data_IF_710631447058
#
_entry.id   IF_710631447058
#
_cell.length_a   1.000
_cell.length_b   1.000
_cell.length_c   1.000
_cell.angle_alpha   90.00
_cell.angle_beta   90.00
_cell.angle_gamma   90.00
#
_symmetry.space_group_name_H-M   'P 1'
#
loop_
_entity.id
_entity.type
_entity.pdbx_description
1 polymer ?
#
# COMPACT_ATOMS: atom_id res chain seq x y z
N UNK A 1 -14.14 -2.86 -18.79
CA UNK A 1 -12.20 -3.21 -18.94
C UNK A 1 -12.02 -4.92 -19.28
N UNK A 2 -11.89 -4.76 -20.86
CA UNK A 2 -11.40 -6.77 -20.98
C UNK A 2 -10.52 -7.33 -19.94
N UNK A 3 -10.73 -8.70 -20.38
CA UNK A 3 -9.76 -9.47 -19.25
C UNK A 3 -9.53 -10.38 -19.53
N UNK A 4 -8.03 -11.36 -19.77
CA UNK A 4 -7.84 -12.29 -19.65
C UNK A 4 -7.14 -13.15 -18.39
N UNK A 5 -7.52 -13.93 -18.72
CA UNK A 5 -6.74 -15.19 -17.84
C UNK A 5 -5.63 -16.41 -18.47
N UNK A 6 -4.77 -16.01 -18.45
CA UNK A 6 -3.63 -17.16 -18.82
C UNK A 6 -3.62 -18.33 -18.39
N UNK A 7 -3.41 -19.21 -19.01
CA UNK A 7 -3.04 -20.94 -18.55
C UNK A 7 -2.30 -21.41 -17.31
N UNK A 8 -1.53 -20.02 -16.68
CA UNK A 8 -0.66 -19.82 -15.59
C UNK A 8 -1.69 -19.60 -14.69
N UNK A 9 -2.83 -18.60 -14.39
CA UNK A 9 -3.53 -18.44 -13.37
C UNK A 9 -3.00 -16.91 -13.81
N UNK A 10 -2.16 -16.27 -14.51
CA UNK A 10 -2.26 -15.06 -14.32
C UNK A 10 -2.97 -13.76 -15.51
N UNK A 11 -3.33 -12.89 -14.41
CA UNK A 11 -4.21 -11.90 -14.83
C UNK A 11 -4.20 -10.97 -15.52
N UNK A 12 -5.07 -10.22 -16.75
CA UNK A 12 -4.36 -9.13 -17.78
C UNK A 12 -5.75 -8.73 -17.69
N UNK A 13 -5.92 -7.13 -17.75
CA UNK A 13 -7.21 -6.52 -17.09
C UNK A 13 -6.66 -5.03 -18.10
N UNK A 14 -7.41 -4.52 -18.58
CA UNK A 14 -6.81 -3.25 -19.99
C UNK A 14 -8.31 -2.59 -19.63
N UNK A 15 -7.71 -1.14 -19.95
CA UNK A 15 -8.57 -0.04 -19.64
C UNK A 15 -8.62 0.50 -21.14
N UNK A 16 -9.25 0.58 -22.18
CA UNK A 16 -8.66 1.94 -23.93
C UNK A 16 -9.37 3.08 -23.30
N UNK A 17 -7.98 4.19 -23.46
CA UNK A 17 -8.60 5.47 -22.86
C UNK A 17 -7.68 6.22 -24.68
N UNK A 18 -8.32 6.18 -25.42
CA UNK A 18 -7.79 6.52 -26.75
C UNK A 18 -7.73 8.22 -26.95
N UNK A 19 -7.72 8.90 -25.84
CA UNK A 19 -8.09 10.23 -25.88
C UNK A 19 -6.68 10.36 -25.00
N UNK A 20 -5.81 9.97 -25.00
CA UNK A 20 -4.73 10.31 -24.39
C UNK A 20 -3.45 9.74 -24.72
N UNK A 21 -2.19 10.10 -25.12
CA UNK A 21 -1.00 8.94 -25.20
C UNK A 21 -0.20 8.99 -24.23
N UNK A 22 -0.55 9.00 -22.69
CA UNK A 22 -0.38 8.04 -21.95
C UNK A 22 -0.53 7.00 -21.62
N UNK A 23 -0.02 6.12 -21.43
CA UNK A 23 -0.54 4.44 -20.44
C UNK A 23 0.85 4.27 -19.27
N UNK A 24 -0.31 3.78 -18.52
CA UNK A 24 -0.05 3.32 -17.09
C UNK A 24 0.22 1.58 -17.27
N UNK A 25 1.00 1.12 -16.67
CA UNK A 25 1.11 -0.25 -16.92
C UNK A 25 1.62 -1.05 -14.71
N UNK A 26 1.02 -1.63 -14.59
CA UNK A 26 0.96 -1.70 -13.38
C UNK A 26 1.16 -3.76 -12.98
N UNK A 27 2.13 -4.43 -12.57
CA UNK A 27 2.18 -5.69 -12.10
C UNK A 27 2.30 -5.91 -10.64
N UNK A 28 1.12 -6.14 -10.35
CA UNK A 28 0.46 -6.20 -8.83
C UNK A 28 0.59 -7.88 -8.18
N UNK A 29 1.25 -8.13 -7.37
CA UNK A 29 1.55 -9.14 -6.78
C UNK A 29 0.44 -9.31 -5.60
N UNK A 30 -0.18 -10.37 -5.33
CA UNK A 30 -1.05 -10.62 -4.58
C UNK A 30 -0.25 -10.98 -2.81
N UNK A 31 1.00 -10.08 -2.64
CA UNK A 31 2.29 -10.92 -1.21
C UNK A 31 2.84 -9.07 -0.89
N UNK A 32 2.43 -9.05 0.57
CA UNK A 32 2.86 -8.20 0.82
C UNK A 32 3.28 -8.49 2.47
N UNK A 33 4.00 -6.90 3.81
CA UNK A 33 4.17 -7.67 4.90
C UNK A 33 3.27 -8.87 5.89
N UNK A 34 1.58 -8.68 5.47
CA UNK A 34 0.74 -9.67 6.08
C UNK A 34 1.43 -11.20 5.62
N UNK A 35 1.94 -11.65 4.43
CA UNK A 35 2.25 -12.89 4.25
C UNK A 35 3.55 -13.88 4.68
N UNK A 36 4.48 -12.61 5.33
CA UNK A 36 5.23 -12.85 6.06
C UNK A 36 5.57 -13.48 7.11
N UNK A 37 6.40 -14.05 7.82
CA UNK A 37 6.45 -14.98 8.58
C UNK A 37 7.52 -14.02 9.76
N UNK A 38 7.62 -14.40 11.11
CA UNK A 38 9.15 -13.86 11.95
C UNK A 38 10.40 -13.62 11.30
N UNK A 39 10.74 -15.05 10.55
CA UNK A 39 12.03 -14.95 10.06
C UNK A 39 12.21 -14.12 8.63
N UNK A 40 10.86 -13.82 8.05
CA UNK A 40 11.07 -13.12 6.96
C UNK A 40 10.29 -11.47 6.86
N UNK A 41 9.76 -10.75 8.15
CA UNK A 41 9.69 -9.59 8.43
C UNK A 41 9.96 -8.68 7.87
N UNK A 42 9.61 -7.72 6.61
CA UNK A 42 10.41 -6.32 6.02
C UNK A 42 10.36 -7.48 4.87
N UNK A 43 10.94 -9.01 4.51
CA UNK A 43 10.92 -9.51 3.17
C UNK A 43 10.01 -9.17 1.93
N UNK A 44 9.01 -8.62 1.86
CA UNK A 44 8.10 -8.36 0.81
C UNK A 44 9.12 -6.62 0.31
N UNK A 45 9.35 -6.01 1.15
CA UNK A 45 9.60 -4.38 0.91
C UNK A 45 11.16 -4.68 0.54
N UNK A 46 11.90 -5.05 1.33
CA UNK A 46 13.49 -5.61 0.94
C UNK A 46 13.60 -6.37 -0.41
N UNK A 47 12.60 -7.23 -0.70
CA UNK A 47 12.85 -7.78 -2.13
C UNK A 47 12.18 -6.35 -3.02
N UNK A 48 11.53 -5.84 -3.05
CA UNK A 48 11.23 -4.14 -4.07
C UNK A 48 12.25 -3.88 -4.25
N UNK A 49 13.01 -3.70 -3.08
CA UNK A 49 14.32 -2.97 -3.44
C UNK A 49 15.31 -3.57 -4.69
N UNK A 50 15.44 -4.93 -3.89
CA UNK A 50 16.48 -5.56 -4.76
C UNK A 50 15.84 -6.24 -6.17
N UNK A 51 14.83 -5.82 -6.62
CA UNK A 51 14.60 -6.47 -7.96
C UNK A 51 15.09 -5.26 -9.09
N UNK A 52 14.87 -3.90 -8.20
CA UNK A 52 15.88 -3.13 -9.39
C UNK A 52 17.63 -2.92 -8.99
N UNK A 53 18.08 -3.89 -8.95
CA UNK A 53 19.66 -4.01 -8.49
C UNK A 53 19.95 -4.75 -9.77
N UNK A 54 19.55 -5.54 -10.26
CA UNK A 54 19.41 -6.48 -11.68
C UNK A 54 18.97 -7.53 -12.09
N UNK A 55 19.20 -7.86 -13.02
CA UNK A 55 18.53 -8.81 -13.63
C UNK A 55 19.37 -9.74 -14.69
N UNK A 56 19.10 -10.77 -15.30
CA UNK A 56 19.97 -11.06 -15.93
C UNK A 56 20.23 -10.51 -17.08
N UNK A 57 19.51 -9.58 -17.49
CA UNK A 57 19.59 -8.86 -19.03
C UNK A 57 19.87 -7.29 -18.90
N UNK A 58 20.01 -6.81 -17.49
CA UNK A 58 20.56 -5.45 -17.12
C UNK A 58 20.63 -5.40 -16.08
N UNK A 59 21.79 -4.37 -15.92
CA UNK A 59 22.08 -4.09 -14.81
C UNK A 59 21.22 -2.65 -14.05
N UNK A 60 21.50 -2.22 -12.83
CA UNK A 60 20.38 -1.28 -11.80
C UNK A 60 20.86 0.44 -13.02
N UNK A 61 21.38 0.06 -13.60
CA UNK A 61 21.51 1.39 -14.44
C UNK A 61 20.81 1.19 -15.55
N UNK A 62 20.85 0.32 -16.46
CA UNK A 62 19.85 -0.19 -17.55
C UNK A 62 18.49 0.00 -17.80
N UNK A 63 18.60 -0.62 -15.86
CA UNK A 63 16.63 -0.52 -15.75
C UNK A 63 16.22 0.62 -15.42
N UNK A 64 16.62 1.48 -14.68
CA UNK A 64 16.64 2.86 -14.53
C UNK A 64 16.23 4.01 -16.22
N UNK A 65 17.55 4.23 -16.04
CA UNK A 65 17.87 4.60 -17.84
C UNK A 65 16.65 3.79 -19.26
N UNK A 66 16.63 2.90 -19.24
CA UNK A 66 15.57 2.43 -20.70
C UNK A 66 14.29 2.91 -20.13
N UNK A 67 13.60 3.48 -19.01
CA UNK A 67 12.42 4.15 -18.70
C UNK A 67 12.94 5.81 -18.77
N UNK A 68 13.48 6.31 -18.51
CA UNK A 68 13.89 7.88 -18.41
C UNK A 68 14.41 8.03 -19.48
N UNK A 69 15.07 7.70 -20.32
CA UNK A 69 15.61 7.66 -22.16
C UNK A 69 14.72 8.08 -22.51
N UNK A 70 12.95 7.52 -22.41
CA UNK A 70 12.03 8.02 -23.01
C UNK A 70 10.74 9.23 -22.71
N UNK A 71 11.59 9.35 -21.27
CA UNK A 71 10.40 10.23 -20.69
C UNK A 71 9.78 9.68 -19.65
N UNK A 72 9.40 8.16 -19.33
CA UNK A 72 8.75 7.60 -18.52
C UNK A 72 9.19 7.66 -17.48
N UNK A 73 8.12 7.15 -16.77
CA UNK A 73 8.69 7.23 -14.96
C UNK A 73 8.06 5.59 -14.33
N UNK A 74 9.12 4.82 -13.39
CA UNK A 74 8.74 3.98 -12.73
C UNK A 74 9.08 3.92 -11.77
N UNK A 75 8.44 3.14 -11.08
CA UNK A 75 8.42 2.64 -9.78
C UNK A 75 7.59 1.52 -8.65
N UNK A 76 7.82 1.32 -7.54
CA UNK A 76 7.46 0.47 -7.27
C UNK A 76 6.38 0.52 -5.21
N UNK A 77 5.96 0.08 -4.98
CA UNK A 77 5.44 0.23 -3.73
C UNK A 77 4.93 -0.88 -3.06
N UNK A 78 5.52 -1.33 -1.91
CA UNK A 78 4.45 -2.65 -1.00
C UNK A 78 3.85 -2.16 0.11
N UNK A 79 2.73 -3.01 -0.07
CA UNK A 79 2.02 -2.38 1.00
C UNK A 79 1.48 -3.80 2.02
N UNK A 80 0.67 -3.97 3.25
CA UNK A 80 0.51 -4.90 3.54
C UNK A 80 -0.23 -6.55 3.28
N UNK A 81 -1.03 -6.22 1.87
CA UNK A 81 -1.72 -7.12 1.34
C UNK A 81 -1.11 -7.30 -0.08
N UNK A 82 -0.16 -6.85 -0.69
CA UNK A 82 0.26 -6.71 -2.24
C UNK A 82 1.39 -5.96 -2.52
N UNK A 83 2.10 -6.30 -3.50
CA UNK A 83 3.33 -5.42 -4.23
C UNK A 83 3.17 -5.09 -5.46
N UNK A 84 3.58 -3.45 -5.87
CA UNK A 84 3.02 -3.32 -7.28
C UNK A 84 4.31 -2.84 -7.72
N UNK A 85 4.70 -3.16 -8.78
CA UNK A 85 5.62 -2.82 -10.14
C UNK A 85 5.06 -1.91 -10.81
N UNK A 86 5.19 -0.71 -11.10
CA UNK A 86 4.38 0.11 -12.06
C UNK A 86 5.55 0.98 -13.17
N UNK A 87 4.21 1.82 -14.18
CA UNK A 87 5.59 2.50 -14.98
C UNK A 87 4.60 3.34 -15.62
N UNK A 88 4.69 4.59 -16.23
CA UNK A 88 3.85 5.50 -17.03
C UNK A 88 5.09 5.83 -18.22
N UNK A 89 4.28 5.45 -19.38
CA UNK A 89 5.16 6.01 -20.61
C UNK A 89 4.31 6.33 -21.24
N UNK A 90 4.51 7.06 -22.78
CA UNK A 90 3.71 6.95 -24.01
C UNK A 90 3.45 6.08 -24.75
N UNK A 91 2.61 5.68 -25.18
CA UNK A 91 1.36 4.53 -26.54
C UNK A 91 2.59 3.74 -27.02
N UNK A 92 3.90 4.71 -27.68
CA UNK A 92 4.81 3.92 -28.54
C UNK A 92 5.75 3.38 -27.62
N UNK A 93 5.60 3.37 -26.31
CA UNK A 93 6.90 3.00 -25.57
C UNK A 93 6.40 1.87 -24.41
N UNK A 94 5.18 1.22 -24.92
CA UNK A 94 4.85 0.52 -23.53
C UNK A 94 5.26 -1.26 -23.86
N UNK A 95 5.55 -1.64 -25.32
CA UNK A 95 6.55 -2.31 -25.08
C UNK A 95 7.68 -2.52 -24.77
N UNK A 96 8.30 -1.29 -24.30
CA UNK A 96 9.85 -1.10 -23.31
C UNK A 96 9.26 -1.64 -21.91
N UNK A 97 8.00 -0.68 -21.75
CA UNK A 97 7.95 -0.68 -20.39
C UNK A 97 7.43 -1.93 -19.74
N UNK A 98 6.88 -2.85 -20.86
CA UNK A 98 6.14 -3.89 -20.33
C UNK A 98 7.44 -5.00 -20.05
N UNK A 99 8.55 -5.03 -21.18
CA UNK A 99 9.81 -5.39 -21.10
C UNK A 99 10.38 -5.53 -19.94
N UNK A 100 10.72 -4.31 -19.18
CA UNK A 100 11.39 -3.74 -18.35
C UNK A 100 10.70 -4.17 -16.90
N UNK A 101 9.76 -4.20 -16.28
CA UNK A 101 9.27 -4.52 -15.44
C UNK A 101 9.16 -6.29 -15.63
N UNK A 102 8.54 -6.37 -16.59
CA UNK A 102 8.85 -8.20 -16.36
C UNK A 102 9.76 -8.83 -16.22
N UNK A 103 10.82 -8.41 -16.86
CA UNK A 103 12.15 -8.86 -16.61
C UNK A 103 12.36 -8.38 -15.21
N UNK A 104 12.25 -7.79 -14.69
CA UNK A 104 12.16 -7.63 -13.33
C UNK A 104 11.89 -8.47 -12.41
N UNK A 105 10.67 -8.78 -12.75
CA UNK A 105 9.49 -10.23 -12.27
C UNK A 105 9.89 -11.31 -12.44
N UNK A 106 10.75 -11.62 -13.76
CA UNK A 106 11.25 -13.15 -13.63
C UNK A 106 12.60 -13.18 -14.18
N UNK A 107 13.30 -12.32 -14.01
CA UNK A 107 14.43 -12.46 -14.35
C UNK A 107 15.96 -12.13 -13.59
N UNK A 108 15.39 -11.47 -11.99
CA UNK A 108 16.32 -10.48 -10.73
C UNK A 108 17.08 -11.70 -10.69
N UNK A 109 18.60 -11.19 -10.20
CA UNK A 109 19.73 -11.99 -9.95
C UNK A 109 19.72 -12.35 -8.87
N UNK A 110 19.54 -11.32 -7.67
CA UNK A 110 19.46 -10.96 -6.10
C UNK A 110 21.03 -11.36 -6.04
N UNK A 111 21.90 -10.16 -6.13
CA UNK A 111 23.18 -10.75 -5.87
C UNK A 111 23.31 -10.43 -4.10
N UNK A 112 24.22 -11.42 -3.59
CA UNK A 112 24.93 -11.26 -2.60
C UNK A 112 25.46 -9.43 -1.95
N UNK A 113 26.01 -9.37 -2.41
CA UNK A 113 26.58 -7.47 -2.57
C UNK A 113 25.13 -6.66 -2.37
N UNK A 114 24.20 -6.82 -3.33
CA UNK A 114 23.38 -5.87 -3.63
C UNK A 114 22.60 -5.97 -1.99
N UNK A 115 22.43 -7.96 -1.45
CA UNK A 115 21.60 -7.74 -0.36
C UNK A 115 22.44 -7.09 1.06
N UNK A 116 23.61 -7.31 1.11
CA UNK A 116 24.25 -6.53 1.77
C UNK A 116 23.92 -4.74 1.97
N UNK A 117 24.10 -4.29 0.81
CA UNK A 117 24.33 -2.89 0.44
C UNK A 117 22.50 -2.26 0.79
N UNK A 118 21.75 -3.08 0.49
CA UNK A 118 20.09 -2.51 0.09
C UNK A 118 19.68 -3.13 1.84
N UNK A 119 20.40 -3.83 2.51
CA UNK A 119 19.83 -4.01 4.02
C UNK A 119 20.05 -2.76 4.61
N UNK A 120 21.56 -2.28 4.28
CA UNK A 120 21.71 -0.82 4.76
C UNK A 120 20.70 0.26 4.89
N UNK A 121 20.48 0.38 3.27
CA UNK A 121 19.22 1.51 2.99
C UNK A 121 17.72 1.18 3.62
N UNK A 122 17.53 0.31 3.85
CA UNK A 122 16.17 -0.34 4.49
C UNK A 122 16.27 0.24 5.85
N UNK A 123 17.73 -0.10 6.38
CA UNK A 123 18.14 0.29 7.91
C UNK A 123 17.87 1.92 8.60
N UNK A 124 18.30 2.47 7.22
CA UNK A 124 18.50 3.79 7.43
C UNK A 124 16.62 4.55 6.89
N UNK A 125 15.98 3.22 6.37
CA UNK A 125 14.39 3.92 6.67
C UNK A 125 13.58 3.22 7.42
N UNK A 126 14.14 2.63 8.26
CA UNK A 126 13.64 2.15 10.17
C UNK A 126 13.91 3.46 10.71
N UNK A 127 15.59 3.83 10.58
CA UNK A 127 15.72 4.84 11.33
C UNK A 127 15.29 6.40 10.81
N UNK A 128 14.65 6.43 9.81
CA UNK A 128 13.89 7.71 9.37
C UNK A 128 12.63 7.55 10.36
N UNK A 129 11.84 6.39 9.67
CA UNK A 129 10.89 6.15 10.44
C UNK A 129 10.80 6.17 11.62
N UNK A 130 11.43 5.83 12.22
CA UNK A 130 11.62 5.77 14.01
C UNK A 130 12.35 7.17 14.81
N UNK A 131 12.42 8.07 13.44
CA UNK A 131 12.91 9.14 13.92
C UNK A 131 11.23 10.62 14.39
N UNK A 132 10.39 9.97 13.06
CA UNK A 132 9.36 10.65 12.85
C UNK A 132 8.32 10.17 13.87
N UNK A 133 7.73 10.70 15.07
CA UNK A 133 6.44 10.25 15.75
C UNK A 133 5.37 10.66 14.70
N UNK A 134 5.38 11.43 13.39
CA UNK A 134 3.97 11.09 12.54
C UNK A 134 3.74 10.38 12.33
N UNK A 135 5.35 9.81 11.54
CA UNK A 135 4.83 7.96 10.86
C UNK A 135 4.58 7.00 11.81
N UNK A 136 5.76 6.64 12.63
CA UNK A 136 6.09 5.98 13.48
C UNK A 136 4.33 5.52 14.33
N UNK A 137 3.45 6.44 14.80
CA UNK A 137 1.86 6.73 15.63
C UNK A 137 1.27 5.77 14.49
N UNK A 138 1.45 5.71 13.59
CA UNK A 138 0.67 4.18 12.57
C UNK A 138 1.14 3.23 12.58
N UNK A 139 2.43 2.89 12.88
CA UNK A 139 2.65 1.54 12.75
C UNK A 139 2.13 1.10 14.49
N UNK A 140 2.65 2.07 15.12
CA UNK A 140 2.12 1.33 16.81
C UNK A 140 0.49 1.24 16.91
N UNK A 141 -0.35 2.54 16.49
CA UNK A 141 -1.52 2.06 16.13
C UNK A 141 -2.36 0.54 15.37
N UNK A 142 -1.27 0.17 14.52
CA UNK A 142 -1.77 -1.20 13.70
C UNK A 142 -1.30 -1.96 14.40
N UNK A 143 -0.12 -2.08 15.23
CA UNK A 143 0.97 -2.98 16.19
C UNK A 143 -0.25 -3.02 17.49
N UNK A 144 -0.65 -2.12 17.81
CA UNK A 144 -1.65 -1.97 19.35
C UNK A 144 -3.26 -2.18 19.00
N UNK A 145 -3.34 -2.57 17.71
CA UNK A 145 -5.03 -2.63 17.03
C UNK A 145 -5.02 -4.12 16.66
N UNK A 146 -4.14 -4.82 15.85
CA UNK A 146 -4.25 -6.04 15.31
C UNK A 146 -3.26 -7.01 16.23
N UNK A 147 -2.21 -6.31 17.35
CA UNK A 147 -1.54 -7.15 18.07
C UNK A 147 -0.75 -8.46 17.57
N UNK A 148 -1.08 -9.52 17.62
CA UNK A 148 -0.32 -10.31 17.05
C UNK A 148 -0.63 -10.63 15.71
N UNK A 149 -1.66 -10.26 15.41
CA UNK A 149 -1.77 -10.42 13.29
C UNK A 149 -0.85 -9.67 12.84
N UNK A 150 -0.47 -10.79 11.90
CA UNK A 150 0.44 -10.20 10.59
C UNK A 150 0.20 -8.85 10.46
N UNK A 151 -0.95 -7.96 10.18
CA UNK A 151 -1.48 -6.58 9.57
C UNK A 151 -1.21 -5.88 10.52
N UNK A 152 -0.88 -6.58 11.90
CA UNK A 152 -0.20 -5.23 12.95
C UNK A 152 1.54 -5.21 12.69
N UNK A 153 2.11 -6.34 11.94
CA UNK A 153 3.59 -5.65 11.63
C UNK A 153 3.87 -4.62 11.09
N UNK A 154 4.75 -3.63 10.98
CA UNK A 154 5.44 -2.94 9.93
C UNK A 154 5.68 -3.54 8.54
N UNK A 155 5.67 -2.60 7.52
CA UNK A 155 6.07 -3.27 6.44
C UNK A 155 7.49 -3.29 5.97
N UNK A 156 8.31 -1.94 6.57
CA UNK A 156 9.66 -2.17 6.76
C UNK A 156 10.58 -3.49 7.47
N UNK A 157 10.07 -4.32 8.43
CA UNK A 157 9.88 -5.28 9.14
C UNK A 157 10.83 -4.41 10.53
N UNK A 158 11.76 -4.95 11.37
CA UNK A 158 12.28 -4.96 12.05
C UNK A 158 14.04 -4.45 12.16
N UNK A 159 14.96 -3.55 12.71
CA UNK A 159 16.16 -3.82 12.73
C UNK A 159 17.01 -5.25 12.83
N UNK A 160 15.89 -6.02 13.57
CA UNK A 160 16.82 -7.34 14.08
C UNK A 160 16.55 -8.38 12.48
N UNK A 161 15.22 -8.33 11.80
CA UNK A 161 14.94 -8.97 11.02
C UNK A 161 15.26 -8.89 9.34
N UNK A 162 16.18 -7.41 9.41
CA UNK A 162 16.96 -6.73 8.43
C UNK A 162 17.95 -7.35 8.04
N UNK A 163 18.43 -7.08 9.38
CA UNK A 163 20.09 -7.81 9.51
C UNK A 163 20.50 -8.62 9.43
N UNK A 164 19.45 -10.20 9.70
CA UNK A 164 19.58 -11.18 9.86
C UNK A 164 19.10 -11.99 8.50
N UNK A 165 18.90 -11.37 7.66
CA UNK A 165 17.94 -11.59 6.43
C UNK A 165 19.34 -11.94 5.56
N UNK A 166 19.47 -13.48 5.11
CA UNK A 166 19.68 -13.36 4.52
C UNK A 166 19.52 -13.49 2.87
N UNK A 167 20.50 -13.69 1.80
CA UNK A 167 20.47 -13.61 0.69
C UNK A 167 19.11 -15.08 -0.11
N UNK A 168 20.01 -15.96 0.78
CA UNK A 168 19.18 -17.28 0.27
C UNK A 168 17.44 -17.62 0.78
N UNK A 169 17.71 -16.69 1.99
CA UNK A 169 16.13 -16.30 2.50
C UNK A 169 15.34 -15.15 1.69
N UNK A 170 15.82 -14.05 1.47
CA UNK A 170 14.79 -13.44 0.37
C UNK A 170 14.59 -13.89 -0.73
N UNK A 171 16.08 -14.62 -1.49
CA UNK A 171 15.72 -15.62 -2.93
C UNK A 171 14.73 -16.64 -2.83
N UNK A 172 14.54 -17.20 -2.08
CA UNK A 172 13.74 -18.11 -1.78
C UNK A 172 12.12 -17.49 -1.59
N UNK A 173 12.12 -16.14 -0.76
CA UNK A 173 10.86 -15.86 -0.25
C UNK A 173 10.46 -15.51 -1.80
N UNK A 174 11.55 -14.84 -2.66
CA UNK A 174 11.13 -14.83 -4.42
C UNK A 174 10.30 -15.29 -5.07
N UNK A 175 11.46 -16.76 -4.89
CA UNK A 175 11.09 -17.78 -5.55
C UNK A 175 9.49 -18.18 -5.16
N UNK A 176 8.90 -18.32 -4.18
CA UNK A 176 7.78 -19.12 -3.58
C UNK A 176 6.57 -18.14 -3.76
N UNK A 177 6.92 -16.41 -3.88
CA UNK A 177 6.06 -15.88 -3.53
C UNK A 177 5.43 -15.20 -4.80
N UNK A 178 6.33 -14.95 -5.75
CA UNK A 178 6.36 -14.39 -7.30
C UNK A 178 6.21 -15.43 -7.96
N UNK A 179 4.57 -15.69 -8.21
CA UNK A 179 4.11 -16.65 -8.81
C UNK A 179 3.05 -16.01 -10.14
N UNK A 180 3.10 -16.56 -11.72
CA UNK A 180 1.59 -16.25 -11.73
C UNK A 180 0.91 -16.25 -11.84
N UNK A 181 0.20 -16.76 -11.05
CA UNK A 181 -1.53 -17.29 -10.66
C UNK A 181 -1.53 -15.90 -9.68
N UNK A 182 -0.49 -15.26 -8.63
CA UNK A 182 -0.35 -14.37 -7.74
C UNK A 182 -0.52 -13.15 -8.46
N UNK A 183 -0.67 -12.78 -9.69
CA UNK A 183 -0.36 -11.62 -10.44
C UNK A 183 -1.17 -11.44 -11.01
N UNK A 184 -1.61 -10.06 -11.06
CA UNK A 184 -2.47 -8.97 -11.69
C UNK A 184 -1.95 -7.90 -12.71
N UNK A 185 -1.88 -7.93 -14.12
CA UNK A 185 -1.57 -6.73 -14.64
C UNK A 185 -2.52 -6.65 -14.88
N UNK A 186 -2.69 -4.93 -15.07
CA UNK A 186 -3.40 -3.50 -14.85
C UNK A 186 -2.75 -2.70 -16.09
N UNK A 187 -3.11 -2.54 -17.51
CA UNK A 187 -2.50 -1.45 -18.43
C UNK A 187 -4.17 -0.64 -18.83
N UNK A 188 -3.82 0.83 -18.83
CA UNK A 188 -4.63 1.54 -18.75
C UNK A 188 -4.07 3.00 -19.89
N UNK A 189 -4.80 3.25 -20.83
CA UNK A 189 -4.48 4.02 -21.83
C UNK A 189 -4.46 3.91 -23.25
N UNK A 190 -4.17 4.45 -24.14
CA UNK A 190 -3.83 4.82 -25.74
C UNK A 190 -3.02 2.49 -25.75
N UNK A 191 -4.29 1.94 -25.48
CA UNK A 191 -3.36 0.54 -25.85
C UNK A 191 -4.86 -0.11 -26.87
N UNK A 192 -4.34 -1.39 -27.12
CA UNK A 192 -5.46 -2.44 -27.58
C UNK A 192 -5.34 -3.59 -26.72
N UNK A 193 -6.18 -4.30 -26.04
CA UNK A 193 -6.42 -5.33 -25.18
C UNK A 193 -5.13 -6.59 -25.84
N UNK A 194 -5.66 -6.99 -27.21
CA UNK A 194 -5.03 -8.15 -27.98
C UNK A 194 -3.60 -8.06 -28.00
N UNK A 195 -2.95 -6.91 -28.12
CA UNK A 195 -1.46 -6.44 -28.38
C UNK A 195 -0.83 -6.51 -26.93
N UNK A 196 -1.69 -6.06 -25.73
CA UNK A 196 -1.07 -5.43 -24.57
C UNK A 196 -0.78 -7.67 -24.02
N UNK A 197 -2.26 -8.45 -24.16
CA UNK A 197 -1.57 -9.50 -23.95
C UNK A 197 -0.24 -10.37 -24.62
N UNK A 198 -0.22 -10.24 -25.56
CA UNK A 198 0.70 -10.56 -26.40
C UNK A 198 1.72 -10.13 -26.12
N UNK A 199 2.33 -8.97 -25.69
CA UNK A 199 3.38 -8.42 -25.35
C UNK A 199 3.56 -9.08 -23.76
N UNK A 200 2.54 -9.49 -22.77
CA UNK A 200 2.85 -9.68 -21.69
C UNK A 200 3.22 -11.34 -22.10
N UNK A 201 2.74 -11.95 -22.79
CA UNK A 201 2.95 -13.40 -22.39
C UNK A 201 4.05 -13.94 -23.13
N UNK A 202 4.96 -12.99 -24.26
CA UNK A 202 6.20 -13.03 -24.48
C UNK A 202 7.48 -12.28 -23.60
N UNK A 203 7.00 -11.51 -22.96
CA UNK A 203 7.59 -10.55 -22.14
C UNK A 203 7.72 -11.80 -20.63
N UNK A 204 6.88 -12.38 -20.28
CA UNK A 204 6.37 -13.06 -19.08
C UNK A 204 7.40 -14.41 -19.26
N UNK A 205 7.59 -15.06 -20.45
CA UNK A 205 7.68 -16.42 -20.79
C UNK A 205 8.92 -16.83 -20.28
N UNK A 206 10.18 -15.42 -20.41
CA UNK A 206 11.38 -15.75 -19.76
C UNK A 206 11.56 -16.46 -18.28
N UNK A 207 12.85 -16.94 -18.56
CA UNK A 207 13.22 -18.15 -17.63
C UNK A 207 11.85 -19.03 -17.13
N UNK A 208 11.32 -19.33 -17.41
CA UNK A 208 10.20 -20.82 -17.66
C UNK A 208 8.83 -20.04 -16.42
N UNK A 209 8.93 -18.59 -16.48
CA UNK A 209 8.33 -18.01 -15.41
C UNK A 209 6.76 -18.23 -15.72
N UNK A 210 6.24 -18.13 -16.60
CA UNK A 210 5.06 -18.75 -16.62
C UNK A 210 4.49 -20.18 -16.27
N UNK A 211 5.25 -21.23 -16.91
CA UNK A 211 5.25 -22.59 -16.70
C UNK A 211 4.96 -23.07 -14.88
N UNK A 212 6.14 -22.23 -14.17
CA UNK A 212 5.57 -22.30 -12.34
C UNK A 212 4.02 -21.74 -12.03
N UNK A 213 3.24 -20.96 -12.98
CA UNK A 213 2.05 -21.06 -12.60
C UNK A 213 1.12 -22.18 -12.06
N UNK A 214 0.05 -22.15 -11.82
CA UNK A 214 -0.87 -23.23 -11.75
C UNK A 214 -2.28 -22.68 -12.15
N UNK A 215 -3.00 -23.69 -12.58
CA UNK A 215 -4.35 -23.05 -13.15
C UNK A 215 -4.65 -22.88 -11.61
N UNK A 216 -6.07 -21.70 -11.82
CA UNK A 216 -7.15 -21.31 -10.74
C UNK A 216 -6.12 -20.31 -9.68
N UNK A 217 -6.64 -19.05 -9.76
CA UNK A 217 -6.59 -17.84 -8.56
C UNK A 217 -7.19 -18.62 -7.17
N UNK A 218 -6.30 -18.32 -6.50
CA UNK A 218 -7.13 -18.50 -4.46
C UNK A 218 -6.72 -16.98 -4.48
N UNK A 219 -8.35 -16.42 -4.27
CA UNK A 219 -8.50 -15.50 -3.52
C UNK A 219 -7.92 -15.26 -2.54
N UNK A 220 -7.16 -14.21 -1.77
CA UNK A 220 -6.79 -14.26 -0.30
C UNK A 220 -8.09 -14.25 0.71
N UNK A 221 -7.54 -14.51 1.47
CA UNK A 221 -8.86 -15.11 2.50
C UNK A 221 -9.11 -14.44 3.19
N UNK A 222 -10.58 -14.13 2.69
CA UNK A 222 -11.41 -13.01 3.51
C UNK A 222 -12.19 -12.80 5.16
N UNK A 223 -11.63 -14.53 5.98
CA UNK A 223 -12.14 -14.55 6.46
C UNK A 223 -11.87 -13.14 7.77
N UNK A 224 -12.43 -13.05 8.47
CA UNK A 224 -12.73 -11.93 9.54
C UNK A 224 -11.66 -12.16 10.24
N UNK A 225 -10.78 -10.76 10.29
CA UNK A 225 -9.30 -11.08 10.85
C UNK A 225 -9.97 -10.48 13.05
N UNK A 226 -9.63 -11.11 13.69
CA UNK A 226 -9.81 -11.08 15.33
C UNK A 226 -8.94 -9.42 15.38
N UNK A 227 -9.75 -9.01 15.79
CA UNK A 227 -8.78 -7.38 16.73
C UNK A 227 -8.98 -7.85 17.95
N UNK A 228 -7.93 -8.14 18.79
CA UNK A 228 -7.17 -8.27 19.75
C UNK A 228 -7.17 -6.70 20.85
N UNK A 229 -6.96 -5.59 20.02
CA UNK A 229 -6.56 -4.37 20.65
C UNK A 229 -7.52 -3.40 20.85
N UNK A 230 -8.90 -4.08 20.73
CA UNK A 230 -9.94 -3.10 21.05
C UNK A 230 -10.06 -2.71 22.45
N UNK A 231 -9.86 -1.22 22.87
CA UNK A 231 -10.06 -0.65 24.22
C UNK A 231 -8.48 -0.78 24.77
N UNK A 232 -7.12 -1.09 23.95
CA UNK A 232 -6.35 -1.00 24.18
C UNK A 232 -5.60 0.55 24.14
N UNK A 233 -4.58 0.84 24.89
CA UNK A 233 -3.57 2.24 24.48
C UNK A 233 -2.36 1.45 24.32
N UNK A 234 -1.44 1.95 23.30
CA UNK A 234 -0.21 1.92 23.02
C UNK A 234 0.28 3.14 22.90
N UNK A 235 1.84 3.35 23.93
CA UNK A 235 2.08 4.34 24.08
C UNK A 235 3.69 4.28 24.04
N UNK A 236 4.01 5.47 22.92
CA UNK A 236 5.82 5.33 22.63
C UNK A 236 5.98 6.70 23.83
N UNK A 237 6.95 6.52 25.01
CA UNK A 237 7.19 8.14 25.47
C UNK A 237 8.88 8.22 24.61
N UNK A 238 8.47 9.60 24.14
CA UNK A 238 9.61 10.80 23.40
C UNK A 238 9.48 12.35 23.99
N UNK A 239 11.09 12.69 24.07
CA UNK A 239 10.38 13.90 24.24
C UNK A 239 10.69 14.41 23.31
N UNK A 240 9.05 14.99 22.85
CA UNK A 240 9.06 15.65 21.17
C UNK A 240 8.23 16.92 21.23
N UNK A 241 8.29 18.11 20.36
CA UNK A 241 7.88 19.40 20.08
C UNK A 241 5.90 18.81 20.36
N UNK A 242 5.82 18.14 19.58
CA UNK A 242 4.29 17.45 19.65
C UNK A 242 3.91 16.11 19.93
N UNK A 243 2.69 16.02 20.81
CA UNK A 243 1.95 14.66 21.04
C UNK A 243 1.19 14.03 19.48
N UNK A 244 1.74 13.29 18.88
CA UNK A 244 1.03 12.76 18.07
C UNK A 244 -0.17 11.35 18.25
N UNK A 245 -1.44 11.54 17.73
CA UNK A 245 -2.36 10.68 18.55
C UNK A 245 -3.11 10.21 17.12
N UNK A 246 -3.54 8.55 17.37
CA UNK A 246 -4.31 7.95 16.72
C UNK A 246 -5.39 7.43 17.31
N UNK A 247 -6.76 7.78 17.19
CA UNK A 247 -7.81 6.87 18.17
C UNK A 247 -8.79 6.43 16.57
N UNK A 248 -8.63 5.30 17.11
CA UNK A 248 -9.14 3.83 15.54
C UNK A 248 -10.00 3.18 16.11
N UNK A 249 -11.08 2.98 15.74
CA UNK A 249 -12.65 1.96 15.66
C UNK A 249 -12.84 1.20 14.66
N UNK A 250 -13.47 0.59 14.44
CA UNK A 250 -14.01 -0.92 13.43
C UNK A 250 -14.07 -0.32 12.51
N UNK A 251 -13.30 -0.53 11.41
CA UNK A 251 -13.95 -0.54 10.07
C UNK A 251 -14.77 -1.32 8.99
N UNK A 252 -14.58 -1.45 7.77
CA UNK A 252 -15.05 -2.73 6.93
C UNK A 252 -14.11 -3.16 6.09
N UNK A 253 -13.76 -4.35 5.97
CA UNK A 253 -13.15 -4.96 4.88
C UNK A 253 -13.43 -4.07 3.52
N UNK A 254 -12.21 -4.41 2.49
CA UNK A 254 -12.14 -3.83 1.17
C UNK A 254 -13.39 -4.67 -0.24
N UNK A 255 -13.84 -5.49 0.93
CA UNK A 255 -15.00 -6.09 -0.39
C UNK A 255 -16.29 -5.71 0.36
N UNK A 256 -16.38 -5.07 1.03
CA UNK A 256 -17.74 -4.72 2.42
C UNK A 256 -18.31 -4.01 1.11
N UNK A 257 -19.68 -4.08 0.84
CA UNK A 257 -20.16 -2.74 0.79
C UNK A 257 -20.66 -1.43 0.89
N UNK A 258 -20.32 -1.77 2.60
CA UNK A 258 -20.68 -0.44 3.23
C UNK A 258 -19.61 0.45 3.22
N UNK A 259 -18.59 0.04 2.55
CA UNK A 259 -16.95 0.53 2.43
C UNK A 259 -17.33 2.28 1.61
N UNK A 260 -18.39 2.04 0.99
CA UNK A 260 -18.58 3.30 0.31
C UNK A 260 -19.23 4.63 1.33
N UNK A 261 -20.43 3.76 2.35
CA UNK A 261 -20.93 4.57 3.35
C UNK A 261 -19.95 5.26 4.15
N UNK A 262 -18.63 4.33 4.84
CA UNK A 262 -17.88 4.40 5.89
C UNK A 262 -16.87 5.71 4.69
N UNK A 263 -16.41 6.12 3.47
CA UNK A 263 -15.91 6.77 3.08
C UNK A 263 -16.47 7.89 3.35
N UNK A 264 -17.61 8.07 3.17
CA UNK A 264 -18.57 9.28 3.07
C UNK A 264 -18.43 10.18 4.32
N UNK A 265 -18.56 9.05 5.57
CA UNK A 265 -18.50 9.54 7.04
C UNK A 265 -17.48 9.74 7.40
N UNK A 266 -16.03 9.34 7.09
CA UNK A 266 -14.69 9.36 7.30
C UNK A 266 -14.30 11.40 6.53
N UNK A 267 -15.39 11.23 5.47
CA UNK A 267 -15.15 12.60 4.94
C UNK A 267 -15.73 13.17 5.72
N UNK A 268 -16.72 13.28 6.27
CA UNK A 268 -17.74 14.02 7.07
C UNK A 268 -17.12 14.40 8.22
N UNK A 269 -15.85 13.52 8.78
CA UNK A 269 -15.47 13.63 10.16
C UNK A 269 -14.25 13.94 10.46
N UNK A 270 -13.65 13.60 8.92
CA UNK A 270 -12.04 14.32 9.27
C UNK A 270 -11.07 14.17 7.35
N UNK A 271 -12.07 14.45 6.66
CA UNK A 271 -11.59 14.51 5.28
C UNK A 271 -11.18 16.47 4.65
N UNK A 272 -11.33 16.92 5.44
CA UNK A 272 -11.13 18.48 4.95
C UNK A 272 -11.11 19.40 6.12
N UNK A 273 -10.90 20.50 5.64
CA UNK A 273 -11.31 21.91 6.39
C UNK A 273 -13.14 21.89 7.53
N UNK A 274 -13.95 21.42 6.35
CA UNK A 274 -15.09 21.59 6.75
C UNK A 274 -15.81 20.48 7.63
N UNK A 275 -15.24 19.60 7.80
CA UNK A 275 -14.73 18.54 9.06
C UNK A 275 -15.49 18.36 10.12
N UNK A 276 -16.12 17.57 11.39
CA UNK A 276 -16.53 18.12 11.74
C UNK A 276 -15.19 18.01 13.30
N UNK A 277 -14.33 17.36 13.01
CA UNK A 277 -12.87 17.30 13.93
C UNK A 277 -12.03 18.65 13.47
N UNK A 278 -11.60 18.75 12.73
CA UNK A 278 -11.24 20.27 11.71
C UNK A 278 -12.03 21.33 12.22
N UNK A 279 -13.25 21.61 12.90
CA UNK A 279 -13.58 22.59 12.99
C UNK A 279 -13.79 22.81 14.44
N UNK A 280 -13.97 21.05 15.06
CA UNK A 280 -13.82 21.36 16.74
C UNK A 280 -12.57 21.49 17.19
N UNK A 281 -11.54 21.04 16.98
CA UNK A 281 -9.97 21.26 17.43
C UNK A 281 -9.35 21.74 16.99
N UNK A 282 -9.49 22.52 15.94
CA UNK A 282 -8.65 23.59 14.83
C UNK A 282 -9.09 24.81 15.18
N UNK A 283 -10.40 24.73 14.27
CA UNK A 283 -11.01 26.14 13.92
C UNK A 283 -11.24 26.79 15.09
N UNK A 284 -12.14 26.18 16.51
CA UNK A 284 -12.62 26.67 17.18
C UNK A 284 -12.00 26.87 19.01
N UNK A 285 -11.05 25.65 18.88
CA UNK A 285 -10.02 25.41 19.83
C UNK A 285 -8.75 25.70 19.81
N UNK A 286 -7.91 25.53 18.52
CA UNK A 286 -6.72 25.71 18.15
C UNK A 286 -5.71 24.93 18.99
N UNK A 287 -6.04 23.81 18.97
CA UNK A 287 -5.44 22.45 20.01
C UNK A 287 -4.76 21.64 19.23
N UNK A 288 -5.09 21.67 17.86
CA UNK A 288 -4.25 21.17 16.77
C UNK A 288 -3.69 21.85 15.31
N UNK A 289 -2.99 22.06 14.47
CA UNK A 289 -2.10 22.37 13.13
C UNK A 289 -3.08 21.07 12.32
N UNK A 290 -2.82 19.77 13.06
CA UNK A 290 -2.77 18.73 11.58
C UNK A 290 -4.05 17.81 12.51
N UNK A 291 -5.38 17.96 12.02
CA UNK A 291 -6.36 16.56 12.41
C UNK A 291 -7.01 16.21 11.21
N UNK A 292 -6.91 14.82 11.07
CA UNK A 292 -7.59 14.03 9.93
C UNK A 292 -8.32 12.55 10.36
N UNK A 293 -9.01 11.61 9.23
CA UNK A 293 -9.45 10.63 9.74
C UNK A 293 -9.05 10.26 7.93
N UNK A 294 -8.72 8.94 8.32
CA UNK A 294 -8.85 7.77 7.18
C UNK A 294 -9.13 6.50 7.93
N UNK A 295 -9.17 5.81 6.16
CA UNK A 295 -9.52 4.45 5.70
C UNK A 295 -9.07 3.66 6.10
N UNK A 296 -8.45 2.38 6.80
CA UNK A 296 -7.44 1.30 5.90
C UNK A 296 -8.35 -0.09 5.79
N UNK A 297 -8.66 -0.49 4.96
CA UNK A 297 -9.06 -1.52 4.27
C UNK A 297 -8.33 -2.94 3.95
N UNK A 298 -8.20 -4.06 4.68
CA UNK A 298 -7.58 -4.88 4.17
C UNK A 298 -8.68 -6.59 3.82
N UNK A 299 -8.63 -7.43 3.60
CA UNK A 299 -9.24 -8.49 2.55
C UNK A 299 -10.40 -8.88 3.46
N UNK A 300 -9.63 -8.69 4.77
CA UNK A 300 -10.72 -9.46 6.11
C UNK A 300 -10.57 -8.19 7.10
N UNK A 301 -10.59 -7.51 6.94
CA UNK A 301 -10.81 -5.89 8.65
C UNK A 301 -10.84 -4.77 7.58
N UNK A 302 -11.04 -4.01 8.41
CA UNK A 302 -10.83 -2.47 8.07
C UNK A 302 -10.64 -1.78 9.43
N UNK A 303 -9.75 -0.12 9.45
CA UNK A 303 -10.21 0.47 10.70
C UNK A 303 -10.86 1.47 9.75
N UNK A 304 -11.09 2.36 11.14
CA UNK A 304 -11.28 3.79 10.72
C UNK A 304 -10.70 5.02 11.74
N UNK A 305 -9.74 5.49 11.48
CA UNK A 305 -8.61 6.31 12.41
C UNK A 305 -8.78 7.67 12.33
N UNK A 306 -8.68 8.44 13.29
CA UNK A 306 -8.41 9.73 13.30
C UNK A 306 -7.28 9.91 13.97
N UNK A 307 -6.53 10.93 13.59
CA UNK A 307 -4.94 11.15 13.70
C UNK A 307 -5.18 12.75 14.07
N UNK A 308 -4.39 13.13 15.45
CA UNK A 308 -3.92 14.15 15.73
C UNK A 308 -2.85 14.49 16.31
N UNK A 309 -1.97 15.78 15.82
CA UNK A 309 -0.40 16.12 16.14
C UNK A 309 -0.71 17.58 16.74
N UNK A 310 -0.89 17.67 18.29
CA UNK A 310 -0.95 18.47 19.88
C UNK A 310 0.09 18.46 20.23
N UNK A 311 0.17 19.78 20.83
CA UNK A 311 1.38 19.70 22.39
C UNK A 311 0.74 18.78 23.06
N UNK A 312 1.62 18.35 23.80
CA UNK A 312 1.76 17.16 24.83
C UNK A 312 0.58 17.29 25.95
N UNK A 313 0.84 18.36 26.43
CA UNK A 313 -0.36 18.88 27.60
C UNK A 313 -2.14 19.12 26.88
N UNK A 314 -2.22 19.36 25.52
CA UNK A 314 -3.66 19.51 25.06
C UNK A 314 -4.10 17.71 24.79
N UNK A 315 -3.00 16.44 24.75
CA UNK A 315 -3.36 15.34 24.44
C UNK A 315 -4.57 14.88 24.64
N UNK A 316 -5.18 14.91 26.17
CA UNK A 316 -5.92 14.24 26.94
C UNK A 316 -7.12 15.09 26.34
N UNK A 317 -7.46 16.30 25.94
CA UNK A 317 -7.98 17.01 25.47
C UNK A 317 -8.87 16.71 24.33
N UNK A 318 -7.47 16.61 23.23
CA UNK A 318 -7.80 16.15 21.77
C UNK A 318 -8.65 15.14 21.58
N UNK A 319 -8.16 13.62 22.28
CA UNK A 319 -8.94 12.52 22.79
C UNK A 319 -9.96 12.65 23.23
N UNK A 320 -10.46 13.58 24.17
CA UNK A 320 -11.73 13.49 24.57
C UNK A 320 -12.46 14.52 23.63
N UNK A 321 -12.43 15.15 22.89
CA UNK A 321 -13.04 15.47 21.59
C UNK A 321 -13.57 14.31 20.62
N UNK A 322 -12.21 13.54 19.82
CA UNK A 322 -12.82 12.69 19.12
C UNK A 322 -13.09 11.75 19.34
N UNK A 323 -13.21 11.41 20.63
CA UNK A 323 -14.37 10.63 21.56
C UNK A 323 -15.85 10.92 21.23
N UNK A 324 -15.90 12.06 21.86
CA UNK A 324 -17.55 12.48 22.15
C UNK A 324 -18.17 12.61 20.49
N UNK A 325 -17.14 13.47 19.43
CA UNK A 325 -17.90 13.59 18.45
C UNK A 325 -17.97 12.10 17.28
N UNK A 326 -16.91 11.18 18.06
CA UNK A 326 -17.38 9.94 17.41
C UNK A 326 -18.39 9.53 18.34
N UNK A 327 -18.85 9.53 19.17
CA UNK A 327 -19.55 8.95 19.95
C UNK A 327 -21.38 9.60 19.95
N UNK A 328 -21.10 11.45 19.38
CA UNK A 328 -22.34 11.71 19.08
C UNK A 328 -22.75 11.22 17.78
N UNK A 329 -21.68 10.94 16.31
CA UNK A 329 -22.19 10.86 15.42
C UNK A 329 -22.55 9.25 15.22
N UNK A 330 -22.15 8.40 16.29
CA UNK A 330 -22.47 6.82 16.73
C UNK A 330 -23.76 6.54 17.05
N UNK A 331 -24.88 7.43 17.73
CA UNK A 331 -25.72 8.01 18.56
C UNK A 331 -26.93 8.79 16.99
N UNK A 332 -26.44 9.47 16.80
CA UNK A 332 -26.93 10.49 16.15
C UNK A 332 -26.95 10.46 14.55
N UNK A 333 -25.99 10.46 13.77
CA UNK A 333 -25.74 9.82 12.35
C UNK A 333 -24.97 11.60 12.22
N UNK A 334 -24.52 11.69 11.01
CA UNK A 334 -24.18 12.83 10.54
C UNK A 334 -25.45 13.16 9.75
N UNK A 335 -25.05 15.27 9.47
CA UNK A 335 -26.55 15.57 8.77
C UNK A 335 -26.53 15.00 7.03
N UNK A 336 -27.51 15.62 6.53
CA UNK A 336 -27.77 15.49 5.21
C UNK A 336 -26.75 16.76 4.35
N UNK A 337 -26.58 17.72 5.14
CA UNK A 337 -25.58 18.78 4.68
C UNK A 337 -24.14 18.01 4.73
N UNK A 338 -23.74 17.56 5.69
CA UNK A 338 -22.73 16.65 5.71
C UNK A 338 -22.38 15.58 4.76
N UNK A 339 -22.91 14.55 4.30
CA UNK A 339 -23.54 14.01 3.34
C UNK A 339 -23.11 14.09 1.79
N UNK A 340 -23.97 15.52 1.61
CA UNK A 340 -23.97 16.14 0.38
C UNK A 340 -22.38 16.52 0.67
N UNK A 341 -21.72 17.48 0.98
CA UNK A 341 -20.58 17.70 0.94
C UNK A 341 -19.42 17.05 0.63
N UNK A 342 -19.78 15.64 1.30
CA UNK A 342 -18.87 14.35 1.53
C UNK A 342 -18.59 13.80 0.13
N UNK A 343 -20.13 13.51 -0.23
CA UNK A 343 -20.39 13.06 -1.48
C UNK A 343 -19.52 14.15 -2.43
N UNK A 344 -19.53 15.09 -2.68
CA UNK A 344 -19.36 16.36 -3.22
C UNK A 344 -18.11 16.34 -3.44
N UNK A 345 -17.11 16.19 -2.27
CA UNK A 345 -15.39 15.74 -1.80
C UNK A 345 -14.60 14.81 -2.78
N UNK A 346 -16.12 14.00 -2.97
CA UNK A 346 -15.55 12.39 -3.01
C UNK A 346 -15.83 12.02 -4.37
N UNK A 347 -16.80 12.79 -5.19
CA UNK A 347 -16.93 12.68 -6.33
C UNK A 347 -15.67 13.66 -6.99
N UNK A 348 -15.94 14.34 -6.40
CA UNK A 348 -14.60 15.78 -7.32
C UNK A 348 -13.39 14.71 -7.27
N UNK A 349 -13.12 14.44 -6.31
CA UNK A 349 -11.48 13.44 -6.58
C UNK A 349 -11.79 12.10 -7.08
N UNK A 350 -12.81 11.87 -7.72
CA UNK A 350 -12.53 11.23 -8.51
C UNK A 350 -12.11 11.14 -10.15
N UNK A 351 -12.58 12.60 -10.21
CA UNK A 351 -12.57 13.39 -11.42
C UNK A 351 -11.21 14.52 -11.68
N UNK A 352 -11.15 14.93 -10.48
CA UNK A 352 -9.96 15.81 -10.45
C UNK A 352 -8.34 15.17 -10.26
#
# INVERSE_FOLDING_TARGET
MPKTIHPSGLRIVTEEVNTVRSVAVGIWINVGSRDETANTAGASHFLEHLLFKGTKNRTALDISSAIESVGGEMNAFTSKEYTCFYARVIDTDLTLAIDVLSDLITSSIIQKDDVKAEANVVLEEIAMRDDDPSDLIHDLFLETYYGKNSLGKPILGTTKSIKNMSRDTIYNYYKRKYLPQDIVVAVAGNIKHKQVVKSLESALSRDGFLERGKSGFQLRNAAPVRISGRGKVGVIDRKTEQAHLVYGVDGVSRSDERRFALSILASALGGGMSSRLFQEIREKRGLAYSVYSYIQQFSGSGSLSFYAGCQPQKANEVIEIIRDVTSEVARNGITDEEINRAKGAVSGALVL
#
